data_IF_211620839268
#
_entry.id   IF_211620839268
#
_cell.length_a   1.000
_cell.length_b   1.000
_cell.length_c   1.000
_cell.angle_alpha   90.00
_cell.angle_beta   90.00
_cell.angle_gamma   90.00
#
_symmetry.space_group_name_H-M   'P 1'
#
loop_
_entity.id
_entity.type
_entity.pdbx_description
1 polymer ?
#
# COMPACT_ATOMS: atom_id res chain seq x y z
N UNK A 1 -151.53 -92.52 -69.63
CA UNK A 1 -151.37 -91.39 -70.91
C UNK A 1 -149.54 -90.92 -70.45
N UNK A 2 -148.72 -91.05 -71.26
CA UNK A 2 -147.62 -90.01 -71.45
C UNK A 2 -147.32 -89.16 -70.19
N UNK A 3 -145.80 -88.82 -70.29
CA UNK A 3 -144.45 -89.09 -70.84
C UNK A 3 -143.39 -88.62 -69.98
N UNK A 4 -142.49 -89.59 -69.44
CA UNK A 4 -140.86 -89.49 -70.52
C UNK A 4 -140.04 -87.95 -69.55
N UNK A 5 -138.95 -88.12 -68.63
CA UNK A 5 -137.69 -87.79 -68.81
C UNK A 5 -137.07 -87.56 -67.48
N UNK A 6 -135.73 -87.49 -66.71
CA UNK A 6 -134.76 -88.31 -67.05
C UNK A 6 -133.98 -88.46 -65.83
N UNK A 7 -132.82 -89.44 -66.44
CA UNK A 7 -131.58 -89.66 -65.61
C UNK A 7 -130.25 -88.32 -65.70
N UNK A 8 -129.51 -88.21 -65.12
CA UNK A 8 -127.98 -87.94 -64.72
C UNK A 8 -127.36 -87.84 -63.79
N UNK A 9 -127.16 -88.36 -62.58
CA UNK A 9 -125.73 -88.61 -62.37
C UNK A 9 -124.52 -87.90 -61.74
N UNK A 10 -124.59 -88.60 -60.64
CA UNK A 10 -123.12 -88.62 -59.77
C UNK A 10 -122.15 -87.63 -60.23
N UNK A 11 -121.25 -86.90 -59.46
CA UNK A 11 -119.83 -86.72 -59.91
C UNK A 11 -119.68 -86.17 -58.28
N UNK A 12 -118.86 -86.38 -57.62
CA UNK A 12 -117.53 -86.44 -56.69
C UNK A 12 -116.76 -86.02 -57.55
N UNK A 13 -115.56 -84.78 -56.79
CA UNK A 13 -114.75 -84.59 -56.30
C UNK A 13 -114.38 -83.32 -55.94
N UNK A 14 -112.99 -83.16 -54.46
CA UNK A 14 -112.07 -82.16 -54.50
C UNK A 14 -111.94 -80.85 -54.62
N UNK A 15 -112.28 -79.99 -53.08
CA UNK A 15 -111.61 -78.76 -52.59
C UNK A 15 -111.77 -78.65 -51.26
N UNK A 16 -110.58 -79.16 -50.52
CA UNK A 16 -110.22 -78.49 -49.25
C UNK A 16 -108.83 -78.30 -49.35
N UNK A 17 -107.96 -78.37 -50.05
CA UNK A 17 -106.62 -78.47 -50.23
C UNK A 17 -106.23 -76.90 -50.70
N UNK A 18 -106.59 -76.03 -51.54
CA UNK A 18 -106.50 -74.80 -51.79
C UNK A 18 -106.46 -73.74 -50.50
N UNK A 19 -107.58 -73.98 -49.98
CA UNK A 19 -107.71 -72.86 -48.91
C UNK A 19 -106.44 -72.52 -47.42
N UNK A 20 -105.67 -74.21 -47.05
CA UNK A 20 -104.87 -74.31 -46.42
C UNK A 20 -103.59 -73.57 -46.84
N UNK A 21 -103.08 -73.95 -48.18
CA UNK A 21 -101.90 -72.91 -48.69
C UNK A 21 -102.06 -71.69 -48.87
N UNK A 22 -102.68 -71.30 -48.81
CA UNK A 22 -103.20 -69.80 -49.13
C UNK A 22 -103.45 -69.05 -48.01
N UNK A 23 -103.66 -69.37 -46.55
CA UNK A 23 -104.03 -69.10 -45.35
C UNK A 23 -101.86 -69.57 -44.80
N UNK A 24 -101.60 -70.57 -45.11
CA UNK A 24 -100.16 -70.50 -44.65
C UNK A 24 -98.84 -69.20 -45.33
N UNK A 25 -99.73 -69.40 -46.59
CA UNK A 25 -98.86 -68.26 -47.71
C UNK A 25 -98.69 -67.41 -47.05
N UNK A 26 -100.07 -66.75 -46.50
CA UNK A 26 -100.46 -65.05 -45.72
C UNK A 26 -99.72 -65.32 -44.55
N UNK A 27 -99.69 -66.07 -43.70
CA UNK A 27 -98.86 -66.00 -42.48
C UNK A 27 -97.38 -65.92 -42.65
N UNK A 28 -97.00 -67.09 -43.66
CA UNK A 28 -95.63 -67.07 -43.93
C UNK A 28 -95.00 -65.78 -44.79
N UNK A 29 -96.09 -64.64 -44.88
CA UNK A 29 -95.42 -63.17 -45.68
C UNK A 29 -95.61 -62.80 -44.29
N UNK A 30 -96.90 -62.50 -43.52
CA UNK A 30 -96.92 -61.48 -42.48
C UNK A 30 -95.23 -61.88 -41.88
N UNK A 31 -94.74 -63.21 -41.52
CA UNK A 31 -93.41 -62.99 -40.80
C UNK A 31 -92.45 -63.01 -41.54
N UNK A 32 -92.47 -62.78 -42.69
CA UNK A 32 -90.98 -62.17 -43.53
C UNK A 32 -91.25 -60.61 -43.40
N UNK A 33 -92.45 -60.13 -43.61
CA UNK A 33 -92.31 -58.76 -43.60
C UNK A 33 -92.30 -57.99 -42.30
N UNK A 34 -92.45 -58.68 -40.83
CA UNK A 34 -92.21 -58.85 -39.73
C UNK A 34 -91.13 -58.85 -39.00
N UNK A 35 -90.30 -59.60 -40.12
CA UNK A 35 -88.84 -60.19 -39.93
C UNK A 35 -87.67 -58.73 -40.14
N UNK A 36 -88.43 -58.58 -41.71
CA UNK A 36 -87.64 -57.51 -42.90
C UNK A 36 -87.89 -56.18 -41.37
N UNK A 37 -89.08 -55.99 -41.10
CA UNK A 37 -89.58 -54.80 -40.67
C UNK A 37 -88.12 -54.29 -39.47
N UNK A 38 -88.02 -55.64 -38.50
CA UNK A 38 -87.50 -55.78 -37.13
C UNK A 38 -85.90 -55.79 -37.68
N UNK A 39 -85.19 -56.08 -38.66
CA UNK A 39 -84.06 -56.15 -39.85
C UNK A 39 -83.79 -54.54 -40.21
N UNK A 40 -84.59 -53.99 -40.42
CA UNK A 40 -84.66 -52.15 -40.80
C UNK A 40 -84.51 -51.61 -39.83
N UNK A 41 -85.37 -52.13 -39.22
CA UNK A 41 -85.05 -51.19 -37.49
C UNK A 41 -84.00 -51.02 -36.86
N UNK A 42 -83.73 -52.43 -36.40
CA UNK A 42 -82.02 -52.68 -36.25
C UNK A 42 -80.78 -52.01 -36.94
N UNK A 43 -81.07 -52.16 -38.11
CA UNK A 43 -80.19 -51.32 -39.14
C UNK A 43 -80.15 -49.82 -39.06
N UNK A 44 -81.40 -49.36 -38.81
CA UNK A 44 -81.70 -48.07 -38.88
C UNK A 44 -81.21 -47.18 -37.14
N UNK A 45 -81.60 -47.86 -36.18
CA UNK A 45 -80.47 -47.72 -34.61
C UNK A 45 -79.24 -47.55 -34.90
N UNK A 46 -78.46 -48.67 -35.53
CA UNK A 46 -77.37 -49.10 -35.22
C UNK A 46 -76.58 -48.04 -36.58
N UNK A 47 -77.10 -47.39 -37.60
CA UNK A 47 -76.76 -46.53 -38.51
C UNK A 47 -76.62 -45.11 -37.64
N UNK A 48 -77.98 -44.96 -37.12
CA UNK A 48 -78.52 -43.54 -36.17
C UNK A 48 -77.23 -43.45 -34.81
N UNK A 49 -76.87 -44.35 -34.29
CA UNK A 49 -75.64 -44.10 -33.34
C UNK A 49 -74.49 -44.35 -33.91
N UNK A 50 -74.07 -45.24 -35.19
CA UNK A 50 -72.56 -44.64 -35.81
C UNK A 50 -72.63 -43.38 -36.03
N UNK A 51 -73.42 -42.52 -36.70
CA UNK A 51 -73.80 -41.45 -37.34
C UNK A 51 -73.72 -40.20 -36.31
N UNK A 52 -74.04 -40.63 -34.84
CA UNK A 52 -74.20 -39.48 -33.89
C UNK A 52 -72.61 -39.71 -32.95
N UNK A 53 -71.75 -41.11 -33.12
CA UNK A 53 -70.76 -41.19 -32.56
C UNK A 53 -69.35 -40.39 -33.47
N UNK A 54 -69.95 -40.62 -34.88
CA UNK A 54 -68.46 -39.96 -35.86
C UNK A 54 -68.74 -38.35 -35.67
N UNK A 55 -70.21 -37.84 -35.87
CA UNK A 55 -70.22 -36.29 -35.31
C UNK A 55 -69.84 -36.08 -34.06
N UNK A 56 -69.79 -36.91 -32.88
CA UNK A 56 -69.26 -36.43 -31.93
C UNK A 56 -67.85 -36.72 -31.88
N UNK A 57 -67.03 -37.56 -32.44
CA UNK A 57 -65.98 -37.60 -32.55
C UNK A 57 -65.21 -36.54 -34.00
N UNK A 58 -65.92 -36.43 -34.86
CA UNK A 58 -65.20 -35.15 -35.42
C UNK A 58 -65.48 -33.79 -34.86
N UNK A 59 -66.71 -33.50 -34.13
CA UNK A 59 -66.56 -32.35 -32.68
C UNK A 59 -65.21 -32.22 -32.02
N UNK A 60 -65.25 -33.58 -31.18
CA UNK A 60 -63.87 -33.66 -30.55
C UNK A 60 -62.53 -33.24 -31.21
N UNK A 61 -62.57 -33.99 -32.54
CA UNK A 61 -61.24 -33.33 -33.17
C UNK A 61 -61.15 -31.78 -33.60
N UNK A 62 -62.22 -31.49 -34.40
CA UNK A 62 -62.21 -30.11 -34.20
C UNK A 62 -61.56 -29.06 -32.97
N UNK A 63 -61.88 -29.64 -31.84
CA UNK A 63 -61.78 -29.17 -30.37
C UNK A 63 -60.14 -29.16 -30.36
N UNK A 64 -60.06 -30.12 -30.18
CA UNK A 64 -58.17 -30.74 -30.24
C UNK A 64 -57.43 -30.17 -30.70
N UNK A 65 -57.70 -29.43 -32.57
CA UNK A 65 -56.65 -29.31 -33.19
C UNK A 65 -57.00 -27.35 -32.75
N UNK A 66 -57.71 -26.87 -32.32
CA UNK A 66 -58.33 -25.64 -31.70
C UNK A 66 -57.45 -25.36 -30.44
N UNK A 67 -57.35 -26.67 -29.51
CA UNK A 67 -56.37 -26.55 -28.54
C UNK A 67 -55.01 -26.63 -28.99
N UNK A 68 -54.71 -27.90 -29.95
CA UNK A 68 -53.62 -27.29 -30.43
C UNK A 68 -52.57 -25.97 -31.17
N UNK A 69 -53.89 -25.15 -31.69
CA UNK A 69 -53.28 -23.80 -32.45
C UNK A 69 -53.14 -23.06 -31.10
N UNK A 70 -53.87 -23.35 -30.37
CA UNK A 70 -53.82 -22.67 -28.86
C UNK A 70 -52.50 -22.79 -28.23
N UNK A 71 -52.11 -24.04 -27.74
CA UNK A 71 -50.70 -24.19 -27.48
C UNK A 71 -49.92 -23.71 -28.26
N UNK A 72 -49.80 -24.25 -29.84
CA UNK A 72 -48.58 -23.45 -30.44
C UNK A 72 -48.47 -22.10 -30.36
N UNK A 73 -49.69 -21.19 -30.33
CA UNK A 73 -49.48 -19.93 -29.97
C UNK A 73 -49.10 -20.13 -28.55
N UNK A 74 -49.76 -20.06 -27.87
CA UNK A 74 -48.73 -19.84 -26.56
C UNK A 74 -47.35 -20.07 -26.32
N UNK A 75 -46.87 -21.15 -26.95
CA UNK A 75 -45.58 -21.48 -27.00
C UNK A 75 -44.66 -20.51 -27.83
N UNK A 76 -45.39 -20.19 -29.08
CA UNK A 76 -44.65 -18.80 -29.62
C UNK A 76 -44.49 -17.56 -28.78
N UNK A 77 -45.38 -17.17 -27.88
CA UNK A 77 -45.28 -16.19 -27.37
C UNK A 77 -44.68 -16.28 -25.95
N UNK A 78 -44.65 -17.68 -25.26
CA UNK A 78 -43.54 -18.14 -24.14
C UNK A 78 -42.17 -17.77 -24.85
N UNK A 79 -41.87 -18.34 -26.01
CA UNK A 79 -40.78 -17.85 -26.64
C UNK A 79 -40.32 -16.57 -26.35
N UNK A 80 -41.14 -16.06 -27.00
CA UNK A 80 -40.93 -14.60 -27.63
C UNK A 80 -40.34 -13.60 -26.39
N UNK A 81 -41.12 -14.16 -25.36
CA UNK A 81 -41.05 -13.38 -23.65
C UNK A 81 -39.56 -13.90 -23.15
N UNK A 82 -38.86 -15.00 -23.74
CA UNK A 82 -37.92 -15.85 -22.96
C UNK A 82 -36.42 -15.00 -24.00
N UNK A 83 -36.95 -14.87 -25.05
CA UNK A 83 -35.86 -13.88 -25.50
C UNK A 83 -35.81 -12.33 -25.69
N UNK A 84 -37.12 -12.00 -25.36
CA UNK A 84 -36.88 -10.02 -24.86
C UNK A 84 -36.24 -10.38 -23.41
N UNK A 85 -36.87 -11.33 -22.54
CA UNK A 85 -35.67 -11.29 -21.11
C UNK A 85 -34.30 -11.29 -21.48
N UNK A 86 -33.79 -12.79 -22.27
CA UNK A 86 -32.38 -12.75 -22.07
C UNK A 86 -31.64 -11.47 -22.87
N UNK A 87 -32.37 -10.67 -24.40
CA UNK A 87 -31.96 -9.49 -25.05
C UNK A 87 -31.69 -8.63 -23.65
N UNK A 88 -32.90 -8.52 -22.74
CA UNK A 88 -32.90 -7.17 -21.96
C UNK A 88 -31.82 -7.45 -20.95
N UNK A 89 -31.52 -8.83 -20.32
CA UNK A 89 -30.43 -8.97 -19.42
C UNK A 89 -29.49 -9.12 -20.03
N UNK A 90 -28.74 -8.88 -21.42
CA UNK A 90 -27.74 -8.44 -22.15
C UNK A 90 -27.67 -7.10 -22.25
N UNK A 91 -28.48 -6.57 -22.62
CA UNK A 91 -28.40 -4.90 -22.63
C UNK A 91 -28.08 -4.57 -20.84
N UNK A 92 -28.99 -4.68 -19.86
CA UNK A 92 -28.47 -4.63 -19.12
C UNK A 92 -27.13 -5.40 -18.54
N UNK A 93 -26.81 -6.20 -18.35
CA UNK A 93 -25.12 -6.53 -18.38
C UNK A 93 -24.04 -6.03 -18.41
N UNK A 94 -24.18 -5.45 -20.03
CA UNK A 94 -23.42 -4.85 -20.80
C UNK A 94 -23.25 -3.26 -19.96
N UNK A 95 -24.52 -2.44 -19.94
CA UNK A 95 -24.75 -1.25 -19.12
C UNK A 95 -23.78 -1.42 -18.05
N UNK A 96 -24.09 -2.12 -17.14
CA UNK A 96 -23.88 -2.30 -15.81
C UNK A 96 -22.48 -2.27 -15.74
N UNK A 97 -21.56 -3.33 -17.00
CA UNK A 97 -19.97 -3.19 -17.16
C UNK A 97 -19.35 -2.28 -17.73
N UNK A 98 -19.83 -1.33 -18.28
CA UNK A 98 -19.70 0.05 -19.07
C UNK A 98 -19.92 1.25 -17.80
N UNK A 99 -20.44 1.06 -17.13
CA UNK A 99 -20.57 1.44 -16.01
C UNK A 99 -19.74 1.78 -14.93
N UNK A 100 -19.60 0.77 -14.38
CA UNK A 100 -18.50 -0.17 -14.06
C UNK A 100 -16.76 0.44 -14.47
N UNK A 101 -16.39 0.21 -15.52
CA UNK A 101 -15.52 0.41 -15.95
C UNK A 101 -15.40 2.01 -16.35
N UNK A 102 -16.10 2.89 -16.62
CA UNK A 102 -16.19 4.06 -16.62
C UNK A 102 -15.58 5.07 -14.83
N UNK A 103 -16.70 3.98 -14.17
CA UNK A 103 -15.88 4.53 -12.30
C UNK A 103 -14.30 3.87 -12.37
N UNK A 104 -14.11 2.84 -12.88
CA UNK A 104 -12.44 2.77 -12.40
C UNK A 104 -12.07 3.71 -13.14
N UNK A 105 -11.88 3.77 -14.51
CA UNK A 105 -11.48 4.96 -14.98
C UNK A 105 -11.06 5.72 -14.84
N UNK A 106 -12.64 6.66 -14.22
CA UNK A 106 -12.19 7.73 -13.15
C UNK A 106 -11.38 7.76 -12.06
N UNK A 107 -11.26 6.68 -11.46
CA UNK A 107 -11.07 6.55 -9.92
C UNK A 107 -9.37 6.20 -10.38
N UNK A 108 -8.65 5.31 -11.54
CA UNK A 108 -7.70 5.68 -11.87
C UNK A 108 -6.59 6.79 -12.68
N UNK A 109 -7.83 7.65 -13.21
CA UNK A 109 -7.36 9.40 -13.57
C UNK A 109 -7.31 10.06 -12.39
N UNK A 110 -8.25 10.00 -11.11
CA UNK A 110 -7.91 11.15 -10.13
C UNK A 110 -6.71 10.33 -9.17
N UNK A 111 -6.20 9.01 -9.30
CA UNK A 111 -5.17 8.61 -8.63
C UNK A 111 -4.03 8.92 -9.27
N UNK A 112 -3.92 9.02 -10.63
CA UNK A 112 -3.09 9.51 -11.19
C UNK A 112 -2.48 10.89 -10.61
N UNK A 113 -3.36 11.34 -11.17
CA UNK A 113 -3.57 13.36 -10.77
C UNK A 113 -2.95 13.73 -9.73
N UNK A 114 -3.49 12.84 -8.65
CA UNK A 114 -3.07 13.27 -7.48
C UNK A 114 -1.70 12.63 -7.21
N UNK A 115 -0.99 11.55 -7.50
CA UNK A 115 0.03 10.38 -7.41
C UNK A 115 1.54 11.57 -8.66
N UNK A 116 0.81 12.02 -9.51
CA UNK A 116 1.32 13.35 -10.19
C UNK A 116 1.96 14.20 -9.42
N UNK A 117 1.07 15.20 -8.72
CA UNK A 117 0.98 16.19 -7.77
C UNK A 117 1.74 15.89 -6.57
N UNK A 118 2.09 14.53 -6.37
CA UNK A 118 2.78 14.23 -5.32
C UNK A 118 4.14 14.51 -5.73
N UNK A 119 5.07 13.74 -6.88
CA UNK A 119 5.72 13.34 -7.40
C UNK A 119 6.55 14.97 -7.49
N UNK A 120 5.62 15.84 -8.27
CA UNK A 120 5.85 17.56 -8.55
C UNK A 120 6.44 17.73 -7.31
N UNK A 121 5.76 18.01 -6.45
CA UNK A 121 5.89 18.13 -4.97
C UNK A 121 7.12 17.67 -4.22
N UNK A 122 7.52 16.83 -4.14
CA UNK A 122 8.85 15.77 -4.06
C UNK A 122 9.89 16.54 -4.85
N UNK A 123 9.63 16.64 -6.32
CA UNK A 123 10.69 17.00 -6.69
C UNK A 123 11.33 18.75 -6.61
N UNK A 124 10.22 19.05 -6.29
CA UNK A 124 10.41 20.91 -5.98
C UNK A 124 10.99 20.50 -4.53
N UNK A 125 10.47 19.78 -3.69
CA UNK A 125 11.52 19.99 -2.36
C UNK A 125 12.88 19.52 -2.92
N UNK A 126 12.82 18.25 -3.63
CA UNK A 126 14.29 18.15 -3.64
C UNK A 126 15.06 19.10 -4.32
N UNK A 127 14.45 20.24 -5.20
CA UNK A 127 15.33 21.09 -6.07
C UNK A 127 15.73 22.15 -4.83
N UNK A 128 14.93 22.56 -3.73
CA UNK A 128 15.61 23.09 -2.56
C UNK A 128 16.46 23.12 -1.86
N UNK A 129 16.53 21.42 -1.55
CA UNK A 129 17.20 20.84 -1.38
C UNK A 129 18.41 20.64 -1.42
N UNK A 130 18.98 20.42 -2.84
CA UNK A 130 19.79 20.60 -3.55
C UNK A 130 20.59 21.70 -3.18
N UNK A 131 19.74 22.72 -3.77
CA UNK A 131 20.29 24.51 -3.66
C UNK A 131 20.97 24.36 -2.19
N UNK A 132 19.94 24.34 -1.68
CA UNK A 132 20.81 24.25 0.24
C UNK A 132 21.79 23.23 0.50
N UNK A 133 22.66 22.25 0.16
CA UNK A 133 23.51 21.76 -0.01
C UNK A 133 24.77 22.57 -0.77
N UNK A 134 24.56 22.76 -1.93
CA UNK A 134 25.23 23.31 -2.99
C UNK A 134 26.31 24.91 -2.30
N UNK A 135 24.83 25.36 -1.29
CA UNK A 135 25.14 26.72 -0.63
C UNK A 135 26.26 26.35 0.81
N UNK A 136 25.53 25.28 1.29
CA UNK A 136 26.57 24.96 2.53
C UNK A 136 27.87 24.40 1.94
N UNK A 137 27.63 23.67 0.81
CA UNK A 137 29.31 23.24 0.40
C UNK A 137 30.22 24.20 -0.01
N UNK A 138 29.64 25.36 -0.74
CA UNK A 138 30.35 26.73 -1.05
C UNK A 138 30.84 27.25 0.51
N UNK A 139 29.62 27.98 0.99
CA UNK A 139 30.41 28.34 2.40
C UNK A 139 31.55 27.64 3.32
N UNK A 140 31.45 26.33 3.25
CA UNK A 140 32.40 25.50 3.94
C UNK A 140 33.94 25.55 3.38
N UNK A 141 33.95 25.62 2.04
CA UNK A 141 34.84 26.20 0.75
C UNK A 141 35.38 27.24 1.34
N UNK A 142 34.55 28.49 1.58
CA UNK A 142 35.16 29.61 1.78
C UNK A 142 36.10 29.52 3.23
N UNK A 143 34.88 29.54 3.83
CA UNK A 143 35.14 28.65 5.49
C UNK A 143 37.12 27.98 5.42
N UNK A 144 36.80 26.91 4.80
CA UNK A 144 38.26 26.54 4.67
C UNK A 144 39.60 27.13 4.04
N UNK A 145 39.27 27.55 3.21
CA UNK A 145 40.32 28.71 2.43
C UNK A 145 40.36 29.75 3.03
N UNK A 146 39.49 30.79 3.77
CA UNK A 146 39.62 31.38 5.38
C UNK A 146 40.71 31.15 6.55
N UNK A 147 40.39 29.66 6.85
CA UNK A 147 41.24 29.27 8.10
C UNK A 147 42.82 28.89 7.21
N UNK A 148 42.89 28.45 6.09
CA UNK A 148 44.00 28.41 5.41
C UNK A 148 44.72 29.54 5.18
N UNK A 149 44.32 30.86 5.12
CA UNK A 149 45.05 31.63 4.77
C UNK A 149 45.25 31.93 6.33
N UNK A 150 44.38 32.41 7.31
CA UNK A 150 44.61 32.53 8.83
C UNK A 150 45.89 31.64 8.96
N UNK A 151 45.53 30.33 8.80
CA UNK A 151 47.25 29.63 9.18
C UNK A 151 48.48 29.60 8.93
N UNK A 152 48.70 30.48 7.10
CA UNK A 152 49.71 30.58 6.90
C UNK A 152 50.43 31.95 7.00
N UNK A 153 48.98 32.74 7.77
CA UNK A 153 49.92 34.25 8.48
C UNK A 153 50.16 34.01 9.75
N UNK A 154 49.40 33.31 10.23
CA UNK A 154 49.74 33.08 11.56
C UNK A 154 51.54 32.34 11.83
N UNK A 155 51.71 30.90 10.46
CA UNK A 155 53.23 30.68 11.02
C UNK A 155 53.77 32.01 10.50
N UNK A 156 53.72 32.45 9.27
CA UNK A 156 54.15 33.62 8.97
C UNK A 156 54.63 34.87 10.53
N UNK A 157 53.69 34.71 11.13
CA UNK A 157 53.80 35.95 12.38
C UNK A 157 55.00 35.20 13.47
N UNK A 158 54.49 34.08 13.82
CA UNK A 158 55.44 33.02 14.42
C UNK A 158 57.15 33.24 13.78
N UNK A 159 57.03 32.86 12.80
CA UNK A 159 58.57 32.96 12.02
C UNK A 159 59.19 34.14 12.74
N UNK A 160 58.73 35.18 12.34
CA UNK A 160 59.38 36.90 12.34
C UNK A 160 59.49 37.03 13.58
N UNK A 161 58.91 36.36 14.65
CA UNK A 161 59.05 36.10 15.94
C UNK A 161 59.67 35.53 16.70
N UNK A 162 60.46 34.21 16.12
CA UNK A 162 61.42 33.32 15.98
C UNK A 162 62.51 34.11 15.43
N UNK A 163 62.47 34.41 14.81
CA UNK A 163 63.56 35.51 14.10
C UNK A 163 64.48 36.90 14.99
N UNK A 164 63.57 37.33 15.27
CA UNK A 164 63.59 38.52 16.10
C UNK A 164 64.18 38.39 17.68
N UNK A 165 63.63 37.33 18.05
CA UNK A 165 64.02 36.52 19.20
C UNK A 165 65.39 36.09 19.07
N UNK A 166 65.82 35.12 18.03
CA UNK A 166 66.96 35.07 18.02
C UNK A 166 68.51 36.22 17.65
N UNK A 167 67.62 37.47 17.03
CA UNK A 167 68.80 38.57 16.83
C UNK A 167 68.35 39.59 17.98
N UNK A 168 67.80 39.44 19.01
CA UNK A 168 67.72 40.01 20.45
C UNK A 168 69.03 39.31 21.22
N UNK A 169 68.72 37.84 21.29
CA UNK A 169 69.61 36.81 21.82
C UNK A 169 71.26 37.24 21.36
N UNK A 170 71.17 37.33 19.96
CA UNK A 170 71.93 37.40 19.85
C UNK A 170 73.19 38.55 20.06
N UNK A 171 72.21 40.17 20.06
CA UNK A 171 72.38 41.39 20.80
C UNK A 171 72.82 41.39 22.48
N UNK A 172 72.11 40.24 22.69
CA UNK A 172 72.14 40.44 24.05
C UNK A 172 73.74 39.21 24.53
N UNK A 173 73.83 38.27 24.12
CA UNK A 173 75.16 37.39 24.33
C UNK A 173 76.65 38.68 23.60
N UNK A 174 76.51 39.60 22.67
CA UNK A 174 77.33 40.48 22.16
C UNK A 174 77.39 40.84 23.32
N UNK A 175 76.75 41.91 23.80
CA UNK A 175 76.34 43.12 25.16
C UNK A 175 77.22 42.46 26.10
N UNK A 176 76.63 41.00 26.52
CA UNK A 176 77.32 40.45 27.83
C UNK A 176 78.90 40.06 27.41
N UNK A 177 79.45 39.84 26.28
CA UNK A 177 80.73 39.91 26.46
C UNK A 177 81.56 41.13 26.18
N UNK A 178 81.11 42.33 25.80
CA UNK A 178 81.23 43.15 25.90
C UNK A 178 81.54 43.95 27.59
N UNK A 179 80.37 43.37 28.08
CA UNK A 179 79.99 43.75 29.97
C UNK A 179 81.02 42.74 29.72
N UNK A 180 81.64 41.36 29.71
CA UNK A 180 82.78 41.25 30.28
C UNK A 180 83.99 41.24 30.13
N UNK A 181 84.41 42.01 29.05
CA UNK A 181 85.99 42.29 28.70
C UNK A 181 86.05 44.18 29.23
N UNK A 182 84.87 44.34 29.07
CA UNK A 182 84.88 45.79 30.38
C UNK A 182 85.09 45.25 31.76
N UNK A 183 84.30 44.12 32.49
CA UNK A 183 84.77 44.41 34.01
C UNK A 183 86.12 43.89 34.11
N UNK A 184 86.88 43.03 32.61
CA UNK A 184 88.04 42.19 33.31
C UNK A 184 89.15 43.20 32.74
N UNK A 185 88.60 44.44 31.93
CA UNK A 185 89.56 45.93 31.97
C UNK A 185 89.43 46.33 33.27
N UNK A 186 88.43 46.94 34.00
CA UNK A 186 88.47 46.93 35.45
C UNK A 186 89.17 46.33 36.58
N UNK A 187 89.16 45.10 36.76
CA UNK A 187 89.53 44.23 37.21
C UNK A 187 91.27 44.45 36.72
N UNK A 188 91.80 44.80 35.53
CA UNK A 188 93.10 45.09 35.13
C UNK A 188 93.57 46.05 36.07
N UNK A 189 92.82 47.49 35.87
CA UNK A 189 93.31 48.41 36.32
C UNK A 189 93.34 48.98 37.39
N UNK A 190 92.19 48.39 38.23
CA UNK A 190 92.16 47.75 39.75
C UNK A 190 92.85 47.17 39.99
N UNK A 191 94.58 46.68 39.57
CA UNK A 191 95.10 46.01 40.60
C UNK A 191 95.83 46.94 41.46
N UNK A 192 95.13 46.79 42.86
CA UNK A 192 95.58 47.65 43.96
C UNK A 192 96.83 47.11 44.01
N UNK A 193 97.97 47.83 43.95
CA UNK A 193 98.98 47.54 45.45
C UNK A 193 98.40 46.93 46.11
N UNK A 194 99.65 45.84 46.47
CA UNK A 194 98.81 45.11 47.91
C UNK A 194 99.40 46.06 49.26
N UNK A 195 97.88 46.39 49.51
CA UNK A 195 97.32 47.03 50.69
C UNK A 195 97.77 46.19 52.12
N UNK A 196 98.72 46.64 52.85
CA UNK A 196 99.24 46.72 54.04
C UNK A 196 97.65 46.76 54.46
N UNK A 197 97.54 45.33 55.52
CA UNK A 197 96.47 44.68 56.28
C UNK A 197 96.03 45.90 56.74
N UNK A 198 94.50 46.85 56.91
CA UNK A 198 94.12 47.64 57.69
C UNK A 198 93.40 47.14 58.74
N UNK A 199 93.15 45.96 58.64
CA UNK A 199 93.04 45.45 59.68
C UNK A 199 93.80 44.40 60.91
N UNK A 200 93.97 45.02 62.11
CA UNK A 200 95.04 44.80 63.10
C UNK A 200 94.44 43.21 63.41
N UNK A 201 95.25 42.46 63.38
CA UNK A 201 94.71 40.81 63.46
C UNK A 201 93.88 40.42 64.36
N UNK A 202 94.31 41.41 65.56
CA UNK A 202 94.04 41.64 67.09
C UNK A 202 92.59 41.93 67.13
N UNK A 203 92.32 42.88 66.36
CA UNK A 203 90.65 43.68 65.93
C UNK A 203 90.09 42.76 65.71
N UNK A 204 90.44 41.88 64.46
CA UNK A 204 89.24 41.13 63.46
C UNK A 204 89.20 39.69 64.62
N UNK A 205 90.19 38.93 65.60
CA UNK A 205 90.38 38.22 66.24
C UNK A 205 88.82 38.34 67.39
N UNK A 206 89.32 39.97 67.93
CA UNK A 206 87.86 40.28 69.01
C UNK A 206 86.43 40.04 68.59
N UNK A 207 86.63 41.08 67.10
CA UNK A 207 85.24 41.10 66.54
C UNK A 207 84.93 39.79 65.89
N UNK A 208 85.58 38.39 65.69
CA UNK A 208 85.22 37.00 65.45
C UNK A 208 84.73 35.94 66.75
N UNK A 209 85.02 37.03 67.83
CA UNK A 209 84.96 36.32 69.42
C UNK A 209 83.79 36.71 69.83
N UNK A 210 83.77 38.20 69.28
CA UNK A 210 82.01 38.36 69.37
C UNK A 210 80.71 38.00 68.99
N UNK A 211 81.29 37.45 67.53
CA UNK A 211 80.31 37.08 66.45
C UNK A 211 79.98 35.26 67.14
N UNK A 212 80.91 34.43 67.60
CA UNK A 212 80.58 33.65 68.06
C UNK A 212 79.88 33.68 69.50
N UNK A 213 79.89 34.20 70.47
CA UNK A 213 78.92 34.72 71.95
C UNK A 213 77.79 35.01 71.21
N UNK A 214 77.19 35.30 69.90
CA UNK A 214 75.99 35.41 69.41
C UNK A 214 75.60 34.15 68.86
N UNK A 215 76.29 33.90 67.80
CA UNK A 215 75.92 32.53 67.59
C UNK A 215 75.56 31.89 68.34
N UNK A 216 76.61 31.40 69.86
CA UNK A 216 76.38 30.78 70.44
C UNK A 216 75.23 30.70 71.59
N UNK A 217 74.93 31.89 71.35
CA UNK A 217 73.42 32.44 72.56
C UNK A 217 73.82 33.29 73.86
N UNK A 218 75.37 33.30 73.73
CA UNK A 218 76.10 33.85 75.16
C UNK A 218 75.65 35.49 75.59
N UNK A 219 75.33 36.18 74.56
CA UNK A 219 75.31 37.24 74.40
C UNK A 219 73.75 37.32 75.04
N UNK A 220 72.60 36.64 75.33
CA UNK A 220 71.26 36.77 75.65
C UNK A 220 71.66 36.69 77.27
N UNK A 221 72.74 35.65 77.95
CA UNK A 221 72.66 34.97 79.36
C UNK A 221 73.36 36.50 79.95
N UNK A 222 74.50 37.22 79.63
CA UNK A 222 75.52 38.05 80.24
C UNK A 222 75.97 39.50 79.04
N UNK A 223 74.45 39.78 78.61
CA UNK A 223 74.58 41.31 78.06
C UNK A 223 75.50 42.56 78.63
N UNK A 224 75.43 42.61 80.02
CA UNK A 224 76.84 43.37 80.30
C UNK A 224 77.87 43.42 79.84
N UNK A 225 78.64 41.65 80.11
CA UNK A 225 79.92 41.82 79.84
C UNK A 225 80.45 41.79 77.82
N UNK A 226 79.29 41.41 77.46
CA UNK A 226 78.90 41.28 75.46
C UNK A 226 79.20 42.86 75.33
N UNK A 227 78.05 43.73 75.82
CA UNK A 227 78.65 45.54 75.31
C UNK A 227 80.04 46.07 75.96
N UNK A 228 80.70 45.34 76.79
CA UNK A 228 81.99 46.21 77.17
C UNK A 228 82.90 45.43 76.21
N UNK A 229 82.97 44.07 76.08
CA UNK A 229 83.76 43.18 74.84
C UNK A 229 83.59 44.09 73.72
N UNK A 230 82.20 44.27 73.38
CA UNK A 230 82.14 45.12 71.56
C UNK A 230 82.39 46.56 71.69
N UNK A 231 82.41 47.50 73.00
CA UNK A 231 82.72 48.60 73.22
C UNK A 231 84.23 48.61 72.82
N UNK A 232 85.25 48.07 73.47
CA UNK A 232 86.72 47.61 73.40
C UNK A 232 86.89 47.27 71.90
N UNK A 233 86.54 46.63 70.95
CA UNK A 233 86.77 46.02 70.35
C UNK A 233 86.66 46.77 69.00
N UNK A 234 85.79 48.09 68.96
CA UNK A 234 85.83 48.93 68.08
C UNK A 234 86.26 50.64 68.64
N UNK A 235 86.73 50.31 69.72
CA UNK A 235 87.62 51.96 70.36
C UNK A 235 88.89 52.22 70.27
N UNK A 236 89.63 50.91 69.73
CA UNK A 236 90.63 51.29 69.33
C UNK A 236 91.33 51.91 67.99
#
# INVERSE_FOLDING_TARGET
>A
MSSMKFRRSSLRNTRPIERSKKRALRLMLISLTTVIIVACGFIALTQSRVLHNEQSAAHNINKLESYSQHFDALQGQYDAVLDAVREERSRNCTRDQNDALTKLEKQLTEERAEHSKEIEGACTRYDVLRTSFENLQRETEIISRHCGRKETDLKAQLKAAEDERAELVAKLEESNKKLRVAGQRQLAATTPAPSRSLFDPERLKKINDIVKDIENGAAIFNLGGFMKKTDEAFRS
#
